data_IF_653189572068
#
_entry.id   IF_653189572068
#
_cell.length_a   1.000
_cell.length_b   1.000
_cell.length_c   1.000
_cell.angle_alpha   90.00
_cell.angle_beta   90.00
_cell.angle_gamma   90.00
#
_symmetry.space_group_name_H-M   'P 1'
#
loop_
_entity.id
_entity.type
_entity.pdbx_description
1 polymer ?
#
# COMPACT_ATOMS: atom_id res chain seq x y z
N UNK A 1 34.14 -2.30 -13.79
CA UNK A 1 33.89 -1.10 -11.86
C UNK A 1 32.52 -0.82 -11.81
N UNK A 2 31.95 -1.15 -10.18
CA UNK A 2 30.77 -0.63 -10.11
C UNK A 2 30.91 0.81 -9.67
N UNK A 3 30.08 1.84 -10.34
CA UNK A 3 29.93 3.64 -9.89
C UNK A 3 29.85 3.55 -8.57
N UNK A 4 29.04 2.64 -7.72
CA UNK A 4 28.65 2.95 -6.26
C UNK A 4 29.60 2.40 -5.25
N UNK A 5 29.19 3.16 -4.02
CA UNK A 5 29.99 2.35 -3.34
C UNK A 5 29.81 1.08 -2.80
N UNK A 6 30.30 -0.01 -2.06
CA UNK A 6 30.09 -1.19 -1.38
C UNK A 6 28.68 -0.93 -0.66
N UNK A 7 27.40 -1.63 -0.53
CA UNK A 7 26.39 -1.61 0.23
C UNK A 7 27.07 -1.26 1.84
N UNK A 8 26.28 -0.79 2.44
CA UNK A 8 27.11 -0.96 3.94
C UNK A 8 26.21 -1.26 4.94
N UNK A 9 26.51 -2.41 5.38
CA UNK A 9 25.46 -3.31 6.40
C UNK A 9 25.25 -2.39 7.96
N UNK A 10 24.19 -2.54 7.90
CA UNK A 10 23.38 -1.53 8.86
C UNK A 10 22.48 -2.49 9.89
N UNK A 11 22.93 -2.54 10.87
CA UNK A 11 22.33 -3.21 12.11
C UNK A 11 21.20 -2.73 12.17
N UNK A 12 20.47 -3.73 12.78
CA UNK A 12 18.86 -3.38 13.04
C UNK A 12 18.35 -3.63 13.74
N UNK A 13 17.42 -3.58 14.63
CA UNK A 13 16.55 -3.56 16.05
C UNK A 13 15.34 -3.49 15.61
N UNK A 14 14.67 -4.76 16.31
CA UNK A 14 13.10 -4.61 16.57
C UNK A 14 12.30 -3.03 16.96
N UNK A 15 11.76 -2.33 15.93
CA UNK A 15 11.28 -1.13 16.44
C UNK A 15 10.16 -1.91 17.42
N UNK A 16 9.31 -1.88 16.73
CA UNK A 16 7.60 -2.44 17.52
C UNK A 16 7.45 -3.92 16.85
N UNK A 17 6.53 -4.57 17.76
CA UNK A 17 6.37 -5.90 17.54
C UNK A 17 4.72 -5.87 17.61
N UNK A 18 3.70 -6.53 16.65
CA UNK A 18 2.20 -6.33 16.83
C UNK A 18 1.98 -7.14 17.60
N UNK A 19 0.94 -6.64 18.83
CA UNK A 19 0.86 -7.22 19.87
C UNK A 19 0.34 -8.44 19.94
N UNK A 20 0.14 -9.49 20.59
CA UNK A 20 -0.69 -10.56 20.46
C UNK A 20 -1.80 -10.75 20.23
N UNK A 21 -2.51 -10.34 21.23
CA UNK A 21 -3.97 -9.66 21.38
C UNK A 21 -4.41 -8.78 20.01
N UNK A 22 -3.89 -8.75 18.99
CA UNK A 22 -4.08 -8.20 17.92
C UNK A 22 -3.93 -9.47 16.77
N UNK A 23 -3.17 -10.49 17.00
CA UNK A 23 -3.16 -11.59 16.29
C UNK A 23 -4.24 -12.63 15.97
N UNK A 24 -4.62 -12.99 14.54
CA UNK A 24 -5.83 -13.86 14.38
C UNK A 24 -5.48 -15.18 13.16
N UNK A 25 -4.67 -16.20 14.09
CA UNK A 25 -4.35 -17.40 13.73
C UNK A 25 -5.36 -18.13 13.23
N UNK A 26 -5.44 -17.56 11.93
CA UNK A 26 -6.40 -18.19 11.17
C UNK A 26 -6.72 -18.97 9.63
N UNK A 27 -7.05 -19.93 9.01
CA UNK A 27 -7.21 -19.50 7.67
C UNK A 27 -8.09 -18.73 7.26
N UNK A 28 -7.38 -18.00 5.89
CA UNK A 28 -8.70 -16.77 5.11
C UNK A 28 -8.58 -16.93 3.84
N UNK A 29 -9.49 -16.00 2.95
CA UNK A 29 -9.56 -16.64 1.59
C UNK A 29 -8.15 -15.53 0.72
N UNK A 30 -7.76 -14.45 1.31
CA UNK A 30 -6.69 -14.24 1.32
C UNK A 30 -5.15 -14.82 1.27
N UNK A 31 -5.29 -15.71 1.85
CA UNK A 31 -3.86 -16.97 2.45
C UNK A 31 -4.31 -18.10 1.41
N UNK A 32 -5.65 -18.52 0.71
CA UNK A 32 -5.49 -19.41 0.09
C UNK A 32 -4.97 -19.14 -1.35
N UNK A 33 -4.98 -17.96 -1.53
CA UNK A 33 -4.16 -17.62 -3.15
C UNK A 33 -2.44 -17.06 -2.57
N UNK A 34 -2.71 -16.36 -1.19
CA UNK A 34 -1.03 -15.87 -1.24
C UNK A 34 -0.43 -16.52 -0.42
N UNK A 35 -0.52 -17.76 0.28
CA UNK A 35 -0.25 -18.35 1.07
C UNK A 35 -0.05 -19.84 0.89
N UNK A 36 -1.03 -20.23 -0.09
CA UNK A 36 -1.49 -21.89 -0.56
C UNK A 36 -2.00 -22.50 0.58
N UNK A 37 -3.17 -21.55 0.73
CA UNK A 37 -3.80 -22.35 2.19
C UNK A 37 -3.48 -21.85 3.66
N UNK A 38 -2.21 -22.42 4.21
CA UNK A 38 -1.81 -21.61 4.91
C UNK A 38 -2.65 -21.00 6.28
N UNK A 39 -2.38 -20.95 7.43
CA UNK A 39 -3.34 -20.48 8.28
C UNK A 39 -1.58 -18.96 8.39
N UNK A 40 -2.91 -17.83 8.50
CA UNK A 40 -1.70 -16.63 9.11
C UNK A 40 -2.41 -16.09 9.82
N UNK A 41 -1.64 -15.02 10.80
CA UNK A 41 -2.01 -14.03 11.99
C UNK A 41 -2.30 -12.94 11.54
N UNK A 42 -1.74 -12.83 10.67
CA UNK A 42 -1.21 -11.06 10.34
C UNK A 42 -0.26 -11.40 8.80
N UNK A 43 -0.86 -10.00 8.35
CA UNK A 43 0.57 -10.03 7.09
C UNK A 43 0.75 -8.53 6.90
N UNK A 44 1.43 -7.92 7.49
CA UNK A 44 1.77 -6.30 7.67
C UNK A 44 2.63 -5.91 6.21
N UNK A 45 1.61 -4.39 5.99
CA UNK A 45 2.51 -4.06 4.54
C UNK A 45 2.58 -2.88 4.54
N UNK A 46 3.04 -1.71 3.87
CA UNK A 46 2.39 0.01 3.25
C UNK A 46 2.98 0.80 4.46
N UNK A 47 3.88 0.60 5.19
CA UNK A 47 4.32 1.71 6.08
C UNK A 47 4.32 3.05 5.66
N UNK A 48 4.13 3.81 6.62
CA UNK A 48 3.75 5.17 6.34
C UNK A 48 3.97 6.36 7.38
N UNK A 49 4.73 7.23 7.86
CA UNK A 49 4.73 7.91 9.15
C UNK A 49 3.95 9.67 9.43
N UNK A 50 3.56 9.70 9.92
CA UNK A 50 2.82 11.12 9.80
C UNK A 50 4.10 11.83 10.73
N UNK A 51 3.79 13.31 10.54
CA UNK A 51 4.54 14.40 11.34
C UNK A 51 4.93 14.54 12.97
N UNK A 52 4.09 13.68 13.57
CA UNK A 52 4.11 13.24 14.78
C UNK A 52 5.14 12.12 14.86
N UNK A 53 5.43 11.62 14.21
CA UNK A 53 6.76 10.16 14.16
C UNK A 53 5.49 8.79 14.38
N UNK A 54 4.32 8.93 14.55
CA UNK A 54 3.03 7.75 14.34
C UNK A 54 3.80 7.10 12.80
N UNK A 55 3.55 5.73 13.28
CA UNK A 55 3.79 4.55 12.03
C UNK A 55 2.11 4.38 11.92
N UNK A 56 1.63 4.71 10.17
CA UNK A 56 0.76 3.95 9.84
C UNK A 56 0.90 2.85 9.28
N UNK A 57 0.39 1.34 9.30
CA UNK A 57 0.76 0.12 8.71
C UNK A 57 -0.74 -0.51 7.97
N UNK A 58 -0.61 -1.35 7.37
CA UNK A 58 -1.72 -2.18 6.96
C UNK A 58 -1.68 -3.69 7.35
N UNK A 59 -2.96 -4.61 7.74
CA UNK A 59 -3.05 -5.80 7.51
C UNK A 59 -3.89 -6.45 6.89
N UNK A 60 -3.40 -7.14 5.55
CA UNK A 60 -3.79 -7.15 3.97
C UNK A 60 -4.96 -8.55 4.44
N UNK A 61 -4.90 -9.45 5.53
CA UNK A 61 -5.08 -10.23 5.02
C UNK A 61 -6.39 -10.51 6.10
N UNK A 62 -6.96 -9.24 6.83
CA UNK A 62 -7.90 -8.96 7.97
C UNK A 62 -8.62 -7.73 7.73
N UNK A 63 -7.79 -6.97 6.66
CA UNK A 63 -8.50 -5.62 6.06
C UNK A 63 -8.34 -4.40 7.27
N UNK A 64 -7.47 -4.43 8.10
CA UNK A 64 -7.03 -3.40 8.89
C UNK A 64 -6.05 -2.41 8.48
N UNK A 65 -5.90 -1.24 9.40
CA UNK A 65 -4.91 -0.55 9.47
C UNK A 65 -4.55 0.10 10.65
N UNK A 66 -3.68 -0.42 11.39
CA UNK A 66 -2.93 0.07 12.26
C UNK A 66 -2.31 1.41 12.63
N UNK A 67 -2.50 1.95 13.82
CA UNK A 67 -1.39 2.91 14.33
C UNK A 67 -0.72 2.47 15.29
N UNK A 68 0.73 2.85 15.03
CA UNK A 68 1.97 2.70 16.37
C UNK A 68 2.27 4.50 16.55
N UNK A 69 2.55 4.34 17.89
CA UNK A 69 3.05 5.74 18.23
C UNK A 69 4.34 5.56 18.27
N UNK A 70 5.32 6.48 18.32
CA UNK A 70 6.68 6.30 19.04
C UNK A 70 7.19 5.57 20.03
N UNK A 71 5.95 5.62 21.15
CA UNK A 71 5.96 5.16 22.27
C UNK A 71 5.83 3.34 22.11
N UNK A 72 5.32 2.90 21.15
CA UNK A 72 4.95 1.85 20.69
C UNK A 72 3.45 1.03 20.69
N UNK A 73 2.84 2.32 21.38
CA UNK A 73 0.81 1.77 21.30
C UNK A 73 0.82 1.33 20.18
N UNK A 74 -0.10 0.38 19.93
CA UNK A 74 -0.68 0.04 18.89
C UNK A 74 -2.29 0.40 19.08
N UNK A 75 -2.87 0.86 17.64
CA UNK A 75 -4.51 0.92 17.83
C UNK A 75 -4.90 0.58 16.29
N UNK A 76 -6.09 0.08 16.18
CA UNK A 76 -6.99 0.01 15.04
C UNK A 76 -7.70 1.38 14.69
N UNK A 77 -7.12 1.57 13.07
CA UNK A 77 -7.50 2.88 13.14
C UNK A 77 -9.06 2.34 12.25
N UNK A 78 -9.01 1.44 11.25
CA UNK A 78 -9.95 1.15 10.15
C UNK A 78 -9.98 -0.48 10.24
N UNK A 79 -11.26 -0.82 10.37
CA UNK A 79 -11.13 -2.39 9.38
C UNK A 79 -13.14 -2.63 8.91
N UNK A 80 -11.84 -3.15 7.47
CA UNK A 80 -13.39 -3.26 6.60
C UNK A 80 -13.37 -4.56 5.56
N UNK A 81 -14.28 -5.12 4.77
CA UNK A 81 -13.74 -5.51 3.67
C UNK A 81 -13.11 -5.45 2.47
N UNK A 82 -11.79 -5.38 2.96
CA UNK A 82 -10.86 -5.45 2.22
C UNK A 82 -9.70 -6.11 2.02
N UNK A 83 -8.72 -6.09 0.88
CA UNK A 83 -7.39 -6.60 1.30
C UNK A 83 -6.21 -5.18 0.89
N UNK A 84 -5.74 -4.37 1.83
CA UNK A 84 -5.02 -3.13 1.87
C UNK A 84 -3.76 -3.56 2.02
N UNK A 85 -3.02 -2.95 1.14
CA UNK A 85 -1.90 -3.50 0.86
C UNK A 85 -0.57 -2.44 0.60
N UNK A 86 -0.70 -1.23 0.63
CA UNK A 86 0.57 0.32 0.37
C UNK A 86 -0.88 1.50 0.98
N UNK A 87 -0.15 2.04 2.05
CA UNK A 87 -1.16 3.31 2.34
C UNK A 87 -0.03 4.36 2.00
N UNK A 88 -0.42 5.19 2.39
CA UNK A 88 0.15 7.11 2.38
C UNK A 88 -0.43 7.64 3.03
N UNK A 89 -0.11 8.74 4.09
CA UNK A 89 -0.40 9.72 4.80
C UNK A 89 -0.64 11.22 3.54
N UNK A 90 -1.47 11.64 3.64
CA UNK A 90 -1.64 12.76 2.74
C UNK A 90 -1.59 13.92 3.34
N UNK A 91 -1.11 15.04 3.12
CA UNK A 91 -0.68 16.41 3.70
C UNK A 91 -1.84 17.17 4.84
N UNK A 92 -3.27 16.61 4.21
CA UNK A 92 -4.36 16.99 5.20
C UNK A 92 -4.54 16.33 6.20
N UNK A 93 -3.89 15.41 5.99
CA UNK A 93 -4.27 14.49 7.05
C UNK A 93 -5.00 13.03 6.73
N UNK A 94 -5.92 12.63 5.59
CA UNK A 94 -6.57 11.24 5.13
C UNK A 94 -5.32 10.60 4.84
N UNK A 95 -6.00 9.23 4.91
CA UNK A 95 -4.83 8.10 4.67
C UNK A 95 -5.76 7.52 3.63
N UNK A 96 -4.44 7.67 2.21
CA UNK A 96 -4.74 6.98 1.05
C UNK A 96 -4.08 5.45 0.85
N UNK A 97 -4.98 4.42 0.41
CA UNK A 97 -5.44 3.15 0.66
C UNK A 97 -4.99 2.15 -0.74
N UNK A 98 -3.61 1.53 -1.19
CA UNK A 98 -3.86 0.76 -2.67
C UNK A 98 -4.52 -0.85 -1.96
N UNK A 99 -5.92 -0.66 -2.30
CA UNK A 99 -6.52 -1.43 -1.74
C UNK A 99 -6.73 -2.69 -3.09
N UNK A 100 -6.02 -4.48 -2.79
CA UNK A 100 -6.54 -5.54 -3.61
C UNK A 100 -7.71 -5.14 -4.39
N UNK A 101 -8.62 -5.89 -3.12
CA UNK A 101 -10.23 -5.43 -3.66
C UNK A 101 -10.63 -4.12 -4.25
N UNK A 102 -10.52 -3.31 -3.74
CA UNK A 102 -11.47 -2.07 -3.67
C UNK A 102 -10.43 -0.94 -4.84
N UNK A 103 -9.58 -1.06 -5.07
CA UNK A 103 -8.77 -0.04 -5.68
C UNK A 103 -8.35 1.01 -4.63
N UNK A 104 -8.44 1.98 -5.51
CA UNK A 104 -7.76 3.53 -4.46
C UNK A 104 -9.02 3.81 -3.88
N UNK A 105 -8.53 3.66 -2.01
CA UNK A 105 -9.22 4.18 -1.29
C UNK A 105 -8.63 5.30 -0.65
N UNK A 106 -9.92 6.48 -0.01
CA UNK A 106 -9.47 7.65 0.80
C UNK A 106 -10.24 7.24 2.35
N UNK A 107 -9.33 7.41 3.31
CA UNK A 107 -9.87 6.96 4.73
C UNK A 107 -9.87 8.33 5.44
N UNK A 108 -10.54 8.83 6.45
CA UNK A 108 -10.64 10.33 6.96
C UNK A 108 -10.67 9.34 8.27
N UNK A 109 -9.50 9.58 8.51
CA UNK A 109 -9.25 8.98 10.41
C UNK A 109 -10.07 9.63 11.52
N UNK A 110 -10.71 10.73 11.41
CA UNK A 110 -11.18 11.51 12.38
C UNK A 110 -12.67 11.47 12.53
N UNK A 111 -13.34 11.01 11.41
CA UNK A 111 -14.53 11.05 11.04
C UNK A 111 -15.04 9.34 10.83
N UNK A 112 -13.89 8.16 10.33
CA UNK A 112 -14.03 7.16 10.40
C UNK A 112 -14.15 6.78 8.84
N UNK A 113 -15.05 7.45 7.79
CA UNK A 113 -15.15 7.78 6.73
C UNK A 113 -13.98 6.97 5.37
N UNK A 114 -14.60 6.41 4.78
CA UNK A 114 -13.98 6.02 3.61
C UNK A 114 -14.79 5.90 2.42
N UNK A 115 -14.05 6.34 1.46
CA UNK A 115 -14.35 6.33 0.39
C UNK A 115 -13.67 5.69 -0.94
N UNK A 116 -14.37 4.86 -2.12
CA UNK A 116 -13.19 4.63 -3.44
C UNK A 116 -12.91 5.96 -4.01
N UNK A 117 -11.43 6.09 -4.23
CA UNK A 117 -11.29 7.46 -5.56
C UNK A 117 -11.50 6.81 -6.64
N UNK A 118 -10.36 5.52 -6.86
CA UNK A 118 -10.50 4.72 -7.95
C UNK A 118 -10.89 3.42 -8.08
N UNK A 119 -12.32 2.79 -8.45
CA UNK A 119 -12.49 1.32 -8.46
C UNK A 119 -12.58 0.96 -9.54
N UNK A 120 -12.59 2.14 -10.46
CA UNK A 120 -12.47 1.21 -11.99
C UNK A 120 -11.20 2.31 -13.17
N UNK A 121 -11.24 1.92 -14.30
CA UNK A 121 -10.60 2.06 -15.24
C UNK A 121 -11.31 1.81 -16.59
N UNK A 122 -11.29 2.68 -16.91
CA UNK A 122 -12.28 2.35 -18.42
C UNK A 122 -13.64 1.46 -18.42
N UNK A 123 -14.07 1.58 -17.26
CA UNK A 123 -15.12 0.43 -17.32
C UNK A 123 -14.66 -0.82 -17.07
N UNK A 124 -13.72 -1.14 -16.53
CA UNK A 124 -12.71 -2.54 -16.34
C UNK A 124 -12.54 -2.36 -14.39
N UNK A 125 -12.22 -3.46 -13.96
CA UNK A 125 -12.26 -3.73 -12.76
C UNK A 125 -10.66 -2.93 -12.87
N UNK A 126 -10.13 -2.53 -11.70
CA UNK A 126 -8.66 -2.59 -11.67
C UNK A 126 -8.22 -4.33 -10.65
N UNK A 127 -7.07 -4.82 -11.12
CA UNK A 127 -6.51 -6.07 -11.29
C UNK A 127 -6.29 -6.07 -9.92
N UNK A 128 -5.93 -5.40 -8.90
CA UNK A 128 -5.69 -5.22 -7.10
C UNK A 128 -4.53 -4.71 -7.01
N UNK A 129 -4.51 -3.32 -6.73
CA UNK A 129 -3.81 -2.10 -6.37
C UNK A 129 -2.93 -2.62 -5.26
N UNK A 130 -1.59 -2.14 -5.26
CA UNK A 130 -0.48 -2.86 -4.30
C UNK A 130 0.31 -1.60 -3.83
N UNK A 131 0.77 -0.72 -4.02
CA UNK A 131 1.69 0.62 -3.69
C UNK A 131 1.38 1.64 -4.38
N UNK A 132 1.56 2.94 -3.72
CA UNK A 132 1.20 4.15 -3.94
C UNK A 132 2.45 5.15 -3.20
N UNK A 133 2.15 6.35 -4.29
CA UNK A 133 3.41 7.60 -3.92
C UNK A 133 2.69 8.69 -4.02
N UNK A 134 2.76 10.19 -3.67
CA UNK A 134 2.66 11.77 -3.83
C UNK A 134 3.80 12.33 -4.54
N UNK A 135 3.38 12.33 -5.50
CA UNK A 135 4.09 13.62 -5.85
C UNK A 135 3.94 15.07 -5.09
N UNK A 136 4.64 16.10 -5.23
CA UNK A 136 4.87 17.45 -4.34
C UNK A 136 3.58 18.16 -5.28
N UNK A 137 3.09 18.07 -6.29
CA UNK A 137 2.30 18.72 -7.32
C UNK A 137 1.08 18.29 -6.79
N UNK A 138 0.88 17.29 -5.87
CA UNK A 138 -0.20 16.29 -5.53
C UNK A 138 -1.05 14.88 -5.96
N UNK A 139 -0.52 14.72 -7.40
CA UNK A 139 -0.63 13.84 -8.37
C UNK A 139 -0.48 12.63 -7.78
N UNK A 140 -0.80 11.53 -7.62
CA UNK A 140 -1.22 10.11 -6.72
C UNK A 140 -0.59 9.32 -7.80
N UNK A 141 0.58 8.31 -7.80
CA UNK A 141 0.97 7.60 -8.41
C UNK A 141 1.05 5.95 -7.90
N UNK A 142 0.80 4.96 -8.33
CA UNK A 142 0.39 3.70 -7.98
C UNK A 142 0.37 2.39 -9.10
N UNK A 143 0.29 1.36 -8.51
CA UNK A 143 0.92 0.38 -9.05
C UNK A 143 -0.76 -0.52 -9.05
N UNK A 144 -1.19 -1.23 -10.31
CA UNK A 144 -2.35 -2.15 -10.51
C UNK A 144 -1.46 -3.56 -10.50
N UNK A 145 -1.02 -4.06 -9.81
CA UNK A 145 -0.24 -5.25 -9.75
C UNK A 145 -1.46 -6.53 -10.09
N UNK A 146 -2.27 -7.19 -9.49
CA UNK A 146 -3.07 -8.34 -9.64
C UNK A 146 -2.87 -9.09 -9.85
N UNK A 147 -1.63 -9.40 -8.43
CA UNK A 147 -1.14 -11.10 -9.25
C UNK A 147 -0.67 -11.07 -10.59
N UNK A 148 -0.01 -9.92 -11.53
CA UNK A 148 0.36 -9.98 -12.56
C UNK A 148 2.27 -11.15 -12.64
N UNK A 149 2.54 -11.04 -13.78
CA UNK A 149 3.51 -11.93 -13.63
C UNK A 149 4.11 -11.96 -15.14
N UNK A 150 5.34 -12.85 -15.08
CA UNK A 150 5.99 -13.27 -16.68
C UNK A 150 5.00 -13.66 -17.61
N UNK A 151 4.02 -14.58 -17.07
CA UNK A 151 2.69 -15.44 -17.54
C UNK A 151 2.31 -14.65 -17.78
N UNK A 152 1.61 -13.76 -17.34
CA UNK A 152 0.75 -12.27 -17.76
C UNK A 152 1.36 -10.80 -17.18
N UNK A 153 1.91 -10.80 -18.04
CA UNK A 153 2.81 -9.05 -18.01
C UNK A 153 1.77 -7.94 -18.00
N UNK A 154 0.91 -7.97 -17.88
CA UNK A 154 -0.86 -7.05 -17.97
C UNK A 154 -0.87 -6.03 -16.58
N UNK A 155 0.49 -6.08 -15.62
CA UNK A 155 0.02 -5.11 -14.27
C UNK A 155 0.57 -3.64 -15.63
N UNK A 156 -0.23 -2.78 -14.26
CA UNK A 156 -0.05 -1.16 -14.56
C UNK A 156 0.43 -0.67 -13.97
N UNK A 157 0.72 0.83 -14.09
CA UNK A 157 1.26 1.93 -13.60
C UNK A 157 -0.09 3.12 -13.65
N UNK A 158 -0.23 3.48 -12.85
CA UNK A 158 -1.13 4.93 -13.27
C UNK A 158 -1.06 6.23 -12.48
N UNK A 159 -1.33 7.26 -13.15
CA UNK A 159 -1.13 8.64 -12.37
C UNK A 159 -2.68 8.82 -12.19
N UNK A 160 -3.21 9.46 -11.03
CA UNK A 160 -4.13 9.88 -10.74
C UNK A 160 -3.76 11.55 -10.58
N UNK A 161 -4.05 12.38 -11.08
CA UNK A 161 -3.66 13.83 -11.40
C UNK A 161 -4.61 14.72 -10.06
N UNK A 162 -4.47 15.86 -9.76
CA UNK A 162 -5.02 16.10 -8.81
C UNK A 162 -6.26 16.81 -9.33
N UNK A 163 -6.52 16.94 -10.75
CA UNK A 163 -7.81 17.53 -11.63
C UNK A 163 -8.32 16.68 -11.74
N UNK A 164 -8.46 15.14 -11.15
CA UNK A 164 -8.79 14.01 -11.22
C UNK A 164 -9.00 13.25 -12.37
N UNK A 165 -8.11 13.36 -13.66
CA UNK A 165 -7.38 12.77 -14.84
C UNK A 165 -6.72 11.85 -13.83
N UNK A 166 -7.41 10.35 -14.32
CA UNK A 166 -6.72 8.99 -14.06
C UNK A 166 -5.81 9.03 -15.61
N UNK A 167 -4.47 8.73 -15.67
CA UNK A 167 -3.54 8.27 -16.40
C UNK A 167 -2.87 7.10 -16.52
N UNK A 168 -2.97 6.00 -17.47
CA UNK A 168 -2.12 4.83 -17.19
C UNK A 168 -1.09 5.20 -17.78
N UNK A 169 0.11 4.50 -17.36
CA UNK A 169 1.30 5.32 -17.59
C UNK A 169 2.20 4.41 -18.32
N UNK A 170 1.66 2.85 -17.93
CA UNK A 170 2.66 1.67 -18.34
C UNK A 170 1.03 0.81 -17.99
N UNK A 171 1.07 -0.35 -19.13
CA UNK A 171 0.38 -1.59 -19.20
C UNK A 171 0.40 -2.95 -19.30
N UNK A 172 1.92 -2.69 -19.45
CA UNK A 172 2.89 -4.05 -19.71
C UNK A 172 3.80 -4.75 -18.93
N UNK A 173 3.15 -4.45 -17.56
CA UNK A 173 4.86 -4.71 -16.30
C UNK A 173 4.08 -5.60 -15.73
N UNK A 174 5.17 -6.86 -15.40
CA UNK A 174 5.24 -7.75 -14.80
C UNK A 174 5.47 -7.50 -13.32
N UNK A 175 3.87 -7.77 -12.75
CA UNK A 175 3.91 -7.45 -11.22
C UNK A 175 4.48 -6.07 -10.82
N UNK A 176 4.33 -5.15 -11.31
CA UNK A 176 4.30 -4.02 -10.37
C UNK A 176 3.75 -3.78 -9.32
N UNK A 177 4.87 -3.27 -8.60
CA UNK A 177 4.75 -3.35 -6.74
C UNK A 177 5.29 -2.04 -5.85
N UNK A 178 5.95 -2.11 -5.13
CA UNK A 178 6.46 -1.01 -5.19
C UNK A 178 6.96 0.16 -5.89
N UNK A 179 6.74 1.59 -5.49
CA UNK A 179 6.28 2.54 -6.34
C UNK A 179 7.18 4.05 -5.42
N UNK A 180 8.26 4.46 -6.19
CA UNK A 180 8.81 6.00 -5.66
C UNK A 180 9.40 6.89 -7.04
N UNK A 181 8.94 7.77 -6.38
CA UNK A 181 9.46 9.43 -6.75
C UNK A 181 11.26 9.29 -6.99
N UNK A 182 11.80 9.78 -7.54
CA UNK A 182 13.21 10.09 -6.73
C UNK A 182 13.21 11.73 -6.28
N UNK A 183 13.87 12.20 -5.54
CA UNK A 183 14.04 13.41 -4.77
C UNK A 183 13.66 14.73 -5.48
N UNK A 184 14.08 14.53 -7.15
CA UNK A 184 13.82 15.59 -8.01
C UNK A 184 12.19 15.50 -8.62
N UNK A 185 11.49 14.32 -8.27
CA UNK A 185 10.59 13.84 -8.75
C UNK A 185 10.46 14.39 -10.71
N UNK A 186 11.89 13.47 -11.36
CA UNK A 186 12.03 13.73 -12.72
C UNK A 186 11.77 11.97 -13.21
N UNK A 187 11.73 10.99 -11.98
CA UNK A 187 12.02 9.78 -12.34
C UNK A 187 10.99 9.27 -11.18
N UNK A 188 10.14 7.92 -11.96
CA UNK A 188 9.66 7.03 -11.55
C UNK A 188 10.08 5.17 -11.19
N UNK A 189 10.15 5.22 -10.33
CA UNK A 189 11.09 3.53 -10.43
C UNK A 189 9.79 2.94 -9.54
N UNK A 190 9.55 1.95 -10.29
CA UNK A 190 8.48 0.54 -10.22
C UNK A 190 9.34 -0.36 -10.13
#
# INVERSE_FOLDING_TARGET
>A
MSLYPVPQDLQTEVAFRLPDNFRRPMRCSWADFNKAGQEVDCFLEGPSFDHDGNLYLVDIPFGRIFKVTPKGKWSVIAEYDGWPNGLKLHRDGTIWIADYKNGILRLDPRSGMMDTIVGTYHSEGLKGCNDLVFASNGDLYFTDQGQTGLHDPTGRVFRLAVNGRLDCLIDTVPSPNGIVLNKAETQLFV
#
